data_IF_659864000845
#
_entry.id   IF_659864000845
#
_cell.length_a   1.000
_cell.length_b   1.000
_cell.length_c   1.000
_cell.angle_alpha   90.00
_cell.angle_beta   90.00
_cell.angle_gamma   90.00
#
_symmetry.space_group_name_H-M   'P 1'
#
loop_
_entity.id
_entity.type
_entity.pdbx_description
1 polymer ?
#
# COMPACT_ATOMS: atom_id res chain seq x y z
N UNK A 1 0.18 -8.28 -0.64
CA UNK A 1 1.84 -8.29 -0.72
C UNK A 1 1.55 -6.45 -1.25
N UNK A 2 2.36 -5.67 -0.88
CA UNK A 2 2.34 -3.87 -0.87
C UNK A 2 3.11 -3.94 -2.43
N UNK A 3 2.93 -3.36 -3.45
CA UNK A 3 3.23 -2.94 -4.60
C UNK A 3 2.84 -1.88 -5.46
N UNK A 4 3.96 -1.24 -6.15
CA UNK A 4 3.36 -0.12 -7.00
C UNK A 4 3.67 -0.29 -8.23
N UNK A 5 2.26 0.24 -8.79
CA UNK A 5 2.55 -0.49 -10.55
C UNK A 5 2.15 1.11 -11.42
N UNK A 6 2.89 0.60 -12.23
CA UNK A 6 3.02 2.11 -13.27
C UNK A 6 2.04 1.30 -14.22
N UNK A 7 1.25 2.72 -14.79
CA UNK A 7 0.41 2.63 -16.01
C UNK A 7 0.75 2.59 -16.79
N UNK A 8 2.30 3.15 -17.43
CA UNK A 8 2.08 3.32 -18.72
C UNK A 8 3.15 1.83 -19.11
N UNK A 9 4.38 1.38 -18.10
CA UNK A 9 4.84 0.26 -18.61
C UNK A 9 5.14 -0.86 -18.29
N UNK A 10 3.66 -0.58 -17.08
CA UNK A 10 3.09 -2.41 -16.41
C UNK A 10 4.41 -2.63 -15.65
N UNK A 11 5.21 -2.06 -15.36
CA UNK A 11 6.15 -2.60 -13.91
C UNK A 11 5.18 -2.49 -12.63
N UNK A 12 5.87 -3.74 -12.14
CA UNK A 12 5.25 -3.78 -10.68
C UNK A 12 6.65 -3.97 -9.96
N UNK A 13 6.74 -3.18 -8.65
CA UNK A 13 7.39 -3.06 -7.61
C UNK A 13 7.07 -3.27 -6.82
N UNK A 14 7.44 -4.73 -5.90
CA UNK A 14 7.27 -4.86 -4.44
C UNK A 14 7.75 -3.99 -3.56
N UNK A 15 7.12 -3.69 -2.43
CA UNK A 15 7.70 -2.78 -1.61
C UNK A 15 7.29 -3.01 -0.09
N UNK A 16 8.07 -2.46 0.82
CA UNK A 16 7.59 -2.81 2.01
C UNK A 16 7.54 -1.86 3.12
N UNK A 17 6.24 -1.60 3.77
CA UNK A 17 5.71 -0.46 4.39
C UNK A 17 5.14 -1.01 5.55
N UNK A 18 5.52 0.27 6.62
CA UNK A 18 4.87 0.07 8.11
C UNK A 18 4.06 0.26 8.21
N UNK A 19 3.00 -0.74 7.87
CA UNK A 19 1.69 -0.60 8.29
C UNK A 19 0.69 -0.71 9.97
N UNK A 20 2.06 -0.66 10.92
CA UNK A 20 1.26 -0.64 12.44
C UNK A 20 0.80 0.65 12.69
N UNK A 21 1.40 2.15 12.10
CA UNK A 21 0.72 2.81 12.42
C UNK A 21 -0.76 2.89 11.59
N UNK A 22 -0.99 2.17 10.88
CA UNK A 22 -1.86 2.72 9.69
C UNK A 22 -3.12 1.43 10.58
N UNK A 23 -2.70 0.45 11.10
CA UNK A 23 -3.71 -0.61 12.09
C UNK A 23 -3.59 0.51 12.82
N UNK A 24 -2.99 1.10 13.62
CA UNK A 24 -3.57 1.96 15.49
C UNK A 24 -4.39 2.60 14.35
N UNK A 25 -4.60 3.88 13.62
CA UNK A 25 -5.49 4.65 13.03
C UNK A 25 -6.55 3.87 12.91
N UNK A 26 -6.61 2.88 12.41
CA UNK A 26 -8.07 2.42 11.58
C UNK A 26 -8.78 1.70 13.07
N UNK A 27 -8.34 0.94 14.07
CA UNK A 27 -8.64 0.64 15.38
C UNK A 27 -9.20 2.18 16.14
N UNK A 28 -8.04 2.92 15.81
CA UNK A 28 -8.43 4.32 16.99
C UNK A 28 -10.13 4.81 16.55
N UNK A 29 -9.82 5.37 14.77
CA UNK A 29 -10.45 5.86 14.28
C UNK A 29 -12.33 5.19 14.29
N UNK A 30 -11.96 3.66 13.99
CA UNK A 30 -12.98 3.13 13.74
C UNK A 30 -13.82 1.58 14.80
N UNK A 31 -12.77 1.38 15.34
CA UNK A 31 -12.24 0.28 16.22
C UNK A 31 -12.61 -1.20 15.51
N UNK A 32 -11.40 -1.00 14.79
CA UNK A 32 -11.79 -1.74 13.94
C UNK A 32 -10.04 -2.93 13.84
N UNK A 33 -10.67 -3.84 13.98
CA UNK A 33 -8.85 -4.82 14.29
C UNK A 33 -8.74 -4.98 12.76
N UNK A 34 -7.64 -4.48 12.25
CA UNK A 34 -7.18 -5.34 10.83
C UNK A 34 -6.23 -6.72 10.94
N UNK A 35 -6.58 -7.63 10.13
CA UNK A 35 -5.64 -8.58 9.95
C UNK A 35 -5.03 -9.13 9.29
N UNK A 36 -5.56 -8.21 8.01
CA UNK A 36 -4.14 -7.76 6.82
C UNK A 36 -4.51 -6.77 6.34
N UNK A 37 -3.17 -5.86 5.70
CA UNK A 37 -3.51 -4.94 5.17
C UNK A 37 -2.26 -5.22 3.81
N UNK A 38 -3.37 -4.91 2.76
CA UNK A 38 -2.82 -4.82 1.70
C UNK A 38 -2.87 -3.35 0.72
N UNK A 39 -1.57 -3.04 0.34
CA UNK A 39 -1.27 -1.63 -0.32
C UNK A 39 -1.04 -1.79 -2.30
N UNK A 40 -1.49 -1.26 -2.43
CA UNK A 40 -1.62 -1.19 -4.14
C UNK A 40 -1.66 0.71 -4.30
N UNK A 41 -0.72 1.04 -4.90
CA UNK A 41 -0.57 2.34 -5.29
C UNK A 41 -0.25 1.98 -6.68
N UNK A 42 -0.98 2.81 -7.76
CA UNK A 42 -0.99 3.03 -8.78
C UNK A 42 -0.32 4.51 -9.63
N UNK A 43 0.39 4.32 -10.56
CA UNK A 43 0.98 5.64 -11.13
C UNK A 43 1.61 5.84 -12.41
N UNK A 44 2.40 6.30 -12.12
CA UNK A 44 3.49 6.29 -13.11
C UNK A 44 5.31 6.81 -12.84
N UNK A 45 6.04 5.75 -13.39
CA UNK A 45 7.43 5.58 -12.68
C UNK A 45 8.15 6.62 -13.82
N UNK A 46 9.05 6.98 -12.79
CA UNK A 46 10.39 8.24 -12.94
C UNK A 46 10.97 7.62 -14.60
N UNK A 47 10.66 6.73 -15.40
CA UNK A 47 11.54 6.33 -16.60
C UNK A 47 9.92 7.36 -17.70
N UNK A 48 9.38 7.97 -17.21
CA UNK A 48 8.08 8.60 -18.06
C UNK A 48 8.49 10.16 -18.38
#
# INVERSE_FOLDING_TARGET
>A
HDHLKCKKCGNIIDIKMNTKELQKEVWNQYKFKSDNIEITITGICNNH
#
